data_IF_932180262032
#
_entry.id   IF_932180262032
#
_cell.length_a   1.000
_cell.length_b   1.000
_cell.length_c   1.000
_cell.angle_alpha   90.00
_cell.angle_beta   90.00
_cell.angle_gamma   90.00
#
_symmetry.space_group_name_H-M   'P 1'
#
loop_
_entity.id
_entity.type
_entity.pdbx_description
1 polymer ?
#
# COMPACT_ATOMS: atom_id res chain seq x y z
N UNK A 1 2.68 -17.51 -0.67
CA UNK A 1 1.67 -17.42 0.17
C UNK A 1 0.82 -15.84 -0.06
N UNK A 2 -0.37 -15.07 0.11
CA UNK A 2 -0.80 -14.16 -0.04
C UNK A 2 -1.01 -13.94 1.31
N UNK A 3 -0.76 -12.21 2.10
CA UNK A 3 -1.02 -11.66 2.88
C UNK A 3 -2.58 -11.52 2.81
N UNK A 4 -3.84 -11.60 3.64
CA UNK A 4 -4.71 -11.15 3.15
C UNK A 4 -5.31 -10.67 3.85
N UNK A 5 -6.00 -9.30 3.66
CA UNK A 5 -6.70 -8.07 4.02
C UNK A 5 -7.93 -8.06 5.41
N UNK A 6 -6.82 -8.15 6.44
CA UNK A 6 -6.93 -8.42 7.56
C UNK A 6 -7.90 -7.47 8.62
N UNK A 7 -7.75 -6.43 7.93
CA UNK A 7 -8.69 -4.90 8.16
C UNK A 7 -9.60 -3.99 7.22
N UNK A 8 -9.96 -5.09 6.36
CA UNK A 8 -11.20 -5.06 5.69
C UNK A 8 -12.48 -5.13 6.65
N UNK A 9 -13.39 -4.07 6.53
CA UNK A 9 -14.47 -3.88 7.52
C UNK A 9 -14.32 -3.75 8.57
N UNK A 10 -12.95 -2.99 9.17
CA UNK A 10 -12.80 -2.49 10.41
C UNK A 10 -11.70 -1.21 10.21
N UNK A 11 -11.01 -1.24 9.48
CA UNK A 11 -10.42 0.36 8.93
C UNK A 11 -10.55 1.05 7.72
N UNK A 12 -11.22 0.16 6.86
CA UNK A 12 -12.08 0.51 5.22
C UNK A 12 -12.79 -0.62 4.82
N UNK A 13 -13.79 -0.03 4.06
CA UNK A 13 -14.96 -1.10 3.65
C UNK A 13 -13.99 -2.46 3.27
N UNK A 14 -15.09 -3.10 3.51
CA UNK A 14 -14.75 -5.15 3.22
C UNK A 14 -15.00 -4.82 1.26
N UNK A 15 -16.09 -4.19 0.98
CA UNK A 15 -16.66 -4.51 -0.11
C UNK A 15 -16.19 -3.03 -1.33
N UNK A 16 -15.90 -4.37 -2.30
CA UNK A 16 -15.22 -3.27 -3.66
C UNK A 16 -15.97 -2.02 -4.21
N UNK A 17 -17.04 -2.32 -4.16
CA UNK A 17 -17.80 -1.04 -4.87
C UNK A 17 -18.05 0.18 -3.49
N UNK A 18 -18.43 -0.38 -2.60
CA UNK A 18 -17.94 0.70 -1.34
C UNK A 18 -16.43 1.55 -0.74
N UNK A 19 -15.78 0.78 -0.96
CA UNK A 19 -14.28 1.02 -0.89
C UNK A 19 -13.76 1.77 -1.78
N UNK A 20 -14.18 1.92 -3.08
CA UNK A 20 -13.21 2.63 -4.25
C UNK A 20 -14.68 3.87 -4.38
N UNK A 21 -15.81 3.77 -3.96
CA UNK A 21 -16.60 5.36 -3.76
C UNK A 21 -16.12 6.25 -2.40
N UNK A 22 -16.07 5.35 -1.60
CA UNK A 22 -15.29 6.12 -0.70
C UNK A 22 -13.83 6.80 -1.07
N UNK A 23 -12.96 6.19 -1.47
CA UNK A 23 -11.55 6.94 -2.35
C UNK A 23 -12.16 7.65 -3.39
N UNK A 24 -12.92 7.34 -3.86
CA UNK A 24 -13.46 8.63 -5.00
C UNK A 24 -13.78 9.56 -4.24
N UNK A 25 -14.53 9.85 -3.57
CA UNK A 25 -15.35 10.89 -2.42
C UNK A 25 -13.95 11.77 -1.62
N UNK A 26 -12.86 11.07 -1.51
CA UNK A 26 -12.00 11.65 -0.87
C UNK A 26 -11.03 12.88 -1.94
N UNK A 27 -10.90 12.00 -3.40
CA UNK A 27 -10.46 12.95 -4.19
C UNK A 27 -10.23 13.95 -4.19
N UNK A 28 -9.07 14.84 -4.13
CA UNK A 28 -9.63 16.51 -4.36
C UNK A 28 -9.86 17.03 -5.91
N UNK A 29 -10.54 18.16 -6.33
CA UNK A 29 -10.90 18.35 -7.75
C UNK A 29 -9.91 19.47 -8.42
N UNK A 30 -9.31 20.09 -6.89
CA UNK A 30 -8.65 21.29 -7.88
C UNK A 30 -6.84 20.68 -6.91
N UNK A 31 -5.99 20.09 -7.57
CA UNK A 31 -4.82 19.55 -7.01
C UNK A 31 -4.03 20.57 -8.14
N UNK A 32 -2.81 21.25 -7.43
CA UNK A 32 -1.84 21.78 -8.19
C UNK A 32 -1.01 20.94 -9.08
N UNK A 33 -0.79 21.62 -10.10
CA UNK A 33 0.50 20.56 -11.46
C UNK A 33 1.86 20.77 -11.03
N UNK A 34 1.79 19.86 -9.31
CA UNK A 34 3.37 19.13 -9.05
C UNK A 34 3.25 17.49 -8.34
N UNK A 35 4.19 16.80 -8.60
CA UNK A 35 4.24 15.68 -8.65
C UNK A 35 5.78 15.00 -7.59
N UNK A 36 5.38 14.28 -6.91
CA UNK A 36 6.81 14.04 -5.47
C UNK A 36 6.61 12.64 -5.72
N UNK A 37 8.05 12.52 -5.62
CA UNK A 37 8.55 10.87 -5.22
C UNK A 37 8.18 10.13 -4.05
N UNK A 38 8.37 10.97 -2.97
CA UNK A 38 8.04 10.78 -1.43
C UNK A 38 7.16 11.25 -0.85
N UNK A 39 6.03 10.55 0.13
CA UNK A 39 4.90 11.17 0.67
C UNK A 39 5.11 10.65 2.40
N UNK A 40 4.52 11.12 2.77
CA UNK A 40 4.31 10.70 4.76
C UNK A 40 2.65 11.60 5.12
N UNK A 41 2.27 10.10 4.71
CA UNK A 41 0.41 10.11 5.17
C UNK A 41 0.04 9.44 6.58
N UNK A 42 -0.87 9.85 7.06
CA UNK A 42 -1.17 9.13 7.96
C UNK A 42 -2.09 7.74 8.01
N UNK A 43 -1.58 6.37 8.86
CA UNK A 43 -2.20 5.37 8.65
C UNK A 43 -3.29 4.68 9.31
N UNK A 44 -4.73 5.40 9.82
CA UNK A 44 -5.44 5.39 10.85
C UNK A 44 -6.61 4.64 10.06
N UNK A 45 -8.22 4.76 10.39
CA UNK A 45 -9.07 4.30 10.00
C UNK A 45 -9.59 5.39 9.23
N UNK A 46 -9.97 4.96 7.46
CA UNK A 46 -10.11 5.78 6.62
C UNK A 46 -11.31 7.35 7.49
N UNK A 47 -12.46 6.81 7.93
CA UNK A 47 -13.04 7.76 8.24
C UNK A 47 -12.31 8.90 9.38
N UNK A 48 -10.79 8.45 9.70
CA UNK A 48 -10.40 10.00 10.60
C UNK A 48 -9.18 10.12 9.68
N UNK A 49 -8.36 9.44 8.86
CA UNK A 49 -7.07 9.90 8.13
C UNK A 49 -7.60 9.74 6.53
N UNK A 50 -8.27 8.88 5.75
CA UNK A 50 -8.57 8.75 4.59
C UNK A 50 -8.41 9.94 3.47
N UNK A 51 -8.99 11.09 4.26
CA UNK A 51 -9.22 12.40 3.07
C UNK A 51 -7.85 12.70 3.12
N UNK A 52 -6.92 12.84 4.37
CA UNK A 52 -5.42 13.31 4.81
C UNK A 52 -4.98 12.83 3.51
N UNK A 53 -4.72 10.98 3.80
CA UNK A 53 -4.08 10.48 3.13
C UNK A 53 -4.12 10.66 1.45
N UNK A 54 -5.47 10.37 1.10
CA UNK A 54 -5.61 10.78 -0.82
C UNK A 54 -5.54 11.85 -0.87
N UNK A 55 -5.04 13.28 -0.37
CA UNK A 55 -4.72 14.22 -0.77
C UNK A 55 -3.33 14.46 -0.98
N UNK A 56 -2.70 13.73 -0.03
CA UNK A 56 -1.22 13.82 -0.37
C UNK A 56 -0.80 12.46 -1.66
N UNK A 57 -1.53 11.31 -1.26
CA UNK A 57 -1.24 10.61 -2.54
C UNK A 57 -1.52 11.03 -3.71
N UNK A 58 -2.39 11.98 -3.92
CA UNK A 58 -2.71 11.89 -5.49
C UNK A 58 -1.61 13.11 -5.76
N UNK A 59 -0.77 13.64 -5.44
CA UNK A 59 0.82 14.02 -5.27
C UNK A 59 1.78 12.98 -6.00
N UNK A 60 1.77 11.56 -5.48
CA UNK A 60 3.09 11.12 -6.04
C UNK A 60 3.16 10.36 -7.18
N UNK A 61 4.14 10.09 -7.71
CA UNK A 61 4.14 10.22 -9.00
C UNK A 61 4.09 8.16 -9.35
N UNK A 62 3.23 8.21 -10.46
CA UNK A 62 3.53 6.76 -10.88
C UNK A 62 4.73 6.50 -10.74
N UNK A 63 5.01 5.53 -10.28
CA UNK A 63 6.21 4.48 -10.03
C UNK A 63 6.66 2.66 -10.72
N UNK A 64 7.35 2.63 -10.95
CA UNK A 64 7.25 0.52 -11.19
C UNK A 64 7.31 -0.20 -10.02
N UNK A 65 8.13 0.83 -8.76
CA UNK A 65 7.91 0.14 -7.99
C UNK A 65 7.36 1.44 -6.89
N UNK A 66 6.73 0.78 -5.54
CA UNK A 66 6.05 1.72 -5.03
C UNK A 66 7.12 1.61 -3.16
N UNK A 67 7.76 1.63 -2.58
CA UNK A 67 7.83 1.38 -1.00
C UNK A 67 7.51 1.83 -0.09
N UNK A 68 6.59 1.28 0.49
CA UNK A 68 5.72 1.90 2.12
C UNK A 68 6.74 0.78 3.23
N UNK A 69 6.78 2.23 3.59
CA UNK A 69 7.58 1.94 5.31
C UNK A 69 6.52 2.75 6.48
N UNK A 70 6.60 1.71 7.32
CA UNK A 70 5.60 1.85 8.53
C UNK A 70 6.07 1.39 10.00
N UNK A 71 5.91 1.55 10.77
CA UNK A 71 5.97 1.30 11.56
C UNK A 71 5.66 0.18 12.34
N UNK A 72 6.64 -0.87 13.60
CA UNK A 72 5.72 -2.03 13.84
C UNK A 72 5.36 -1.59 15.15
N UNK A 73 3.69 -1.75 15.07
CA UNK A 73 2.77 -1.94 16.58
C UNK A 73 3.21 -2.65 17.01
N UNK A 74 3.32 -3.85 16.93
CA UNK A 74 3.50 -4.96 17.36
C UNK A 74 5.01 -6.18 18.29
N UNK A 75 5.87 -5.55 17.44
CA UNK A 75 6.89 -6.18 17.56
C UNK A 75 8.29 -5.24 18.02
N UNK A 76 9.04 -5.00 18.80
CA UNK A 76 9.99 -4.30 18.62
C UNK A 76 11.62 -4.99 17.90
N UNK A 77 12.11 -3.95 17.20
CA UNK A 77 13.18 -4.44 16.40
C UNK A 77 14.11 -3.38 16.08
N UNK A 78 15.14 -3.91 15.92
CA UNK A 78 16.72 -2.57 15.56
C UNK A 78 16.73 -2.82 13.98
N UNK A 79 15.91 -3.72 13.01
CA UNK A 79 16.82 -3.79 12.20
C UNK A 79 15.02 -3.30 10.61
N UNK A 80 15.35 -3.95 10.13
CA UNK A 80 14.09 -3.57 9.18
C UNK A 80 14.01 -5.05 8.82
N UNK A 81 12.47 -5.50 8.80
CA UNK A 81 11.43 -6.64 8.40
C UNK A 81 11.33 -6.14 7.11
N UNK A 82 11.16 -6.88 6.18
CA UNK A 82 10.54 -7.70 4.95
C UNK A 82 9.71 -8.47 5.09
N UNK A 83 8.75 -8.74 4.22
CA UNK A 83 7.89 -9.63 3.63
C UNK A 83 8.60 -10.76 3.10
N UNK A 84 7.92 -12.02 2.89
CA UNK A 84 8.37 -13.39 2.13
C UNK A 84 6.89 -13.39 1.20
N UNK A 85 5.85 -12.55 1.50
CA UNK A 85 4.45 -12.86 0.88
C UNK A 85 4.97 -12.69 -0.81
N UNK A 86 3.89 -13.48 -1.57
CA UNK A 86 3.85 -13.20 -2.66
C UNK A 86 3.13 -11.65 -3.46
N UNK A 87 1.73 -12.10 -2.49
CA UNK A 87 1.19 -10.97 -2.85
C UNK A 87 0.24 -10.17 -1.35
N UNK A 88 -0.18 -8.99 -1.73
CA UNK A 88 -0.95 -8.42 -0.89
C UNK A 88 -2.67 -8.28 -1.03
N UNK A 89 -3.63 -8.41 -0.78
CA UNK A 89 -4.58 -9.14 -0.70
C UNK A 89 -5.61 -7.45 -0.23
N UNK A 90 -6.48 -7.19 -1.39
CA UNK A 90 -7.46 -5.85 -0.56
C UNK A 90 -8.36 -6.41 -1.17
N UNK A 91 -9.98 -5.57 -1.06
CA UNK A 91 -10.99 -5.75 -1.75
C UNK A 91 -10.56 -5.06 -3.38
N UNK A 92 -10.06 -4.12 -3.63
CA UNK A 92 -9.55 -4.03 -4.64
C UNK A 92 -9.09 -5.37 -5.89
N UNK A 93 -8.59 -6.17 -4.83
CA UNK A 93 -7.80 -7.51 -5.83
C UNK A 93 -6.25 -7.26 -4.70
N UNK A 94 -5.46 -8.36 -5.67
CA UNK A 94 -3.59 -8.27 -4.89
C UNK A 94 -3.07 -7.23 -5.92
N UNK A 95 -1.80 -7.36 -4.50
CA UNK A 95 -0.66 -6.49 -5.22
C UNK A 95 0.22 -7.03 -4.87
N UNK A 96 1.28 -7.36 -6.23
CA UNK A 96 2.50 -8.17 -6.28
C UNK A 96 3.72 -7.35 -5.43
N UNK A 97 4.45 -8.29 -4.56
CA UNK A 97 5.40 -8.13 -3.85
C UNK A 97 6.70 -7.94 -4.90
N UNK A 98 7.68 -7.38 -5.02
CA UNK A 98 8.65 -7.37 -5.47
C UNK A 98 9.47 -8.29 -5.05
N UNK A 99 9.40 -9.44 -4.80
CA UNK A 99 10.84 -10.79 -4.37
C UNK A 99 12.14 -10.45 -4.73
N UNK A 100 12.30 -10.13 -5.70
CA UNK A 100 13.82 -9.86 -6.13
C UNK A 100 14.41 -8.87 -5.19
N UNK A 101 13.70 -7.68 -5.33
CA UNK A 101 13.70 -6.40 -4.69
C UNK A 101 14.08 -6.17 -3.62
N UNK A 102 12.91 -7.19 -2.68
CA UNK A 102 13.39 -7.69 -1.48
C UNK A 102 14.91 -8.40 -1.26
N UNK A 103 14.86 -9.21 -1.74
CA UNK A 103 16.63 -9.83 -1.54
C UNK A 103 17.73 -9.30 -1.60
N UNK A 104 17.79 -8.59 -2.91
CA UNK A 104 19.02 -7.41 -3.22
C UNK A 104 18.53 -6.41 -1.91
N UNK A 105 17.40 -6.10 -1.17
CA UNK A 105 17.79 -5.17 -0.30
C UNK A 105 18.32 -6.02 0.92
N UNK A 106 17.66 -6.97 1.49
CA UNK A 106 18.49 -8.07 2.76
C UNK A 106 19.99 -8.51 2.42
N UNK A 107 20.60 -8.15 1.06
CA UNK A 107 21.69 -8.78 1.12
C UNK A 107 22.86 -7.03 1.39
N UNK A 108 22.01 -5.84 0.87
CA UNK A 108 22.85 -4.62 1.20
C UNK A 108 22.65 -4.15 2.82
N UNK A 109 21.56 -4.35 3.56
CA UNK A 109 21.17 -4.11 4.75
C UNK A 109 20.90 -5.35 5.61
N UNK A 110 21.07 -4.48 7.18
CA UNK A 110 20.59 -5.63 8.25
C UNK A 110 18.98 -5.59 8.44
N UNK A 111 18.23 -6.49 8.00
CA UNK A 111 17.34 -7.13 7.43
C UNK A 111 17.06 -8.32 8.40
N UNK A 112 15.39 -8.64 8.54
CA UNK A 112 14.99 -9.75 8.84
C UNK A 112 13.73 -9.79 7.71
N UNK A 113 13.58 -11.57 7.46
CA UNK A 113 12.48 -12.09 6.59
C UNK A 113 11.45 -12.79 6.93
N UNK A 114 10.70 -12.06 7.57
CA UNK A 114 9.85 -12.95 8.56
C UNK A 114 8.18 -12.35 8.15
N UNK A 115 7.01 -13.21 7.24
CA UNK A 115 5.70 -12.44 7.63
C UNK A 115 5.36 -12.25 8.98
N UNK A 116 5.69 -13.04 10.42
CA UNK A 116 5.07 -12.67 11.44
C UNK A 116 5.15 -11.44 11.62
N UNK A 117 6.08 -10.40 11.59
CA UNK A 117 5.72 -8.77 11.53
C UNK A 117 4.78 -8.09 10.34
N UNK A 118 4.25 -8.94 9.54
CA UNK A 118 2.86 -7.99 9.31
C UNK A 118 1.18 -8.72 9.49
N UNK A 119 1.74 -10.17 9.97
CA UNK A 119 0.40 -10.52 10.45
C UNK A 119 -1.01 -9.73 10.91
N UNK A 120 -0.45 -9.10 11.73
CA UNK A 120 -1.57 -7.85 12.77
C UNK A 120 -1.24 -6.79 12.50
N UNK A 121 -0.14 -6.45 11.96
CA UNK A 121 0.02 -4.83 10.92
C UNK A 121 -0.29 -4.14 10.16
N UNK A 122 -1.19 -3.22 10.40
CA UNK A 122 -2.53 -2.39 9.73
C UNK A 122 -1.62 -1.69 8.77
N UNK A 123 -0.71 -1.08 9.18
CA UNK A 123 0.09 0.54 8.50
C UNK A 123 0.32 0.67 6.97
N UNK A 124 0.43 -0.87 6.74
CA UNK A 124 1.06 -1.15 4.96
C UNK A 124 -0.13 -1.75 4.66
N UNK A 125 -1.36 -1.72 4.88
CA UNK A 125 -2.43 -3.08 4.51
C UNK A 125 -3.08 -1.29 4.38
N UNK A 126 -3.25 -0.37 5.29
CA UNK A 126 -4.33 0.50 4.57
C UNK A 126 -4.17 1.60 3.84
N UNK A 127 -2.43 1.81 3.12
CA UNK A 127 -2.38 2.49 2.20
C UNK A 127 -2.18 1.81 0.80
N UNK A 128 -2.40 0.40 0.41
CA UNK A 128 -2.47 -0.27 -0.90
C UNK A 128 -3.97 0.13 -1.41
N UNK A 129 -5.38 0.23 -0.84
CA UNK A 129 -5.87 0.30 -1.95
C UNK A 129 -5.98 2.06 -2.06
N UNK A 130 -5.35 2.65 -1.74
CA UNK A 130 -5.15 4.60 -2.12
C UNK A 130 -4.73 4.57 -3.46
N UNK A 131 -2.90 3.15 -3.51
CA UNK A 131 -2.02 2.88 -4.49
C UNK A 131 -3.03 2.26 -5.48
N UNK A 132 -3.86 1.23 -5.61
CA UNK A 132 -4.66 0.66 -6.47
C UNK A 132 -5.46 1.66 -7.39
N UNK A 133 -6.38 2.63 -6.47
CA UNK A 133 -7.03 3.02 -6.96
C UNK A 133 -6.34 4.78 -7.71
N UNK A 134 -5.50 4.47 -7.22
CA UNK A 134 -5.07 6.22 -8.25
C UNK A 134 -3.87 5.48 -9.46
N UNK A 135 -3.25 4.24 -9.42
CA UNK A 135 -2.07 3.67 -10.27
C UNK A 135 -2.62 2.57 -10.98
N UNK A 136 -3.99 1.79 -10.55
CA UNK A 136 -4.05 0.97 -10.87
C UNK A 136 -5.59 0.77 -11.31
N UNK A 137 -5.85 0.84 -13.06
CA UNK A 137 -7.20 1.01 -13.36
C UNK A 137 -8.01 -0.33 -13.15
N UNK A 138 -9.02 -0.41 -12.80
CA UNK A 138 -10.27 -1.20 -11.98
C UNK A 138 -10.45 -2.69 -13.37
N UNK A 139 -9.81 -2.42 -14.08
CA UNK A 139 -9.48 -3.79 -14.91
C UNK A 139 -8.17 -4.66 -15.47
N UNK A 140 -6.82 -3.97 -14.52
CA UNK A 140 -5.95 -4.81 -14.74
C UNK A 140 -5.42 -5.47 -13.57
N UNK A 141 -5.26 -6.32 -13.47
CA UNK A 141 -4.31 -7.02 -12.35
C UNK A 141 -2.88 -6.52 -12.07
N UNK A 142 -2.40 -6.62 -10.85
CA UNK A 142 -0.82 -5.82 -10.46
C UNK A 142 0.31 -6.20 -11.46
N UNK A 143 -0.18 -7.74 -12.13
CA UNK A 143 0.97 -8.33 -12.94
C UNK A 143 1.02 -7.48 -14.63
N UNK A 144 -0.13 -6.41 -14.84
CA UNK A 144 -0.04 -5.10 -15.68
C UNK A 144 1.00 -4.25 -15.72
N UNK A 145 0.65 -3.19 -14.27
CA UNK A 145 0.95 -2.30 -13.19
C UNK A 145 3.08 -2.29 -13.48
N UNK A 146 3.47 -3.80 -13.49
CA UNK A 146 4.75 -3.69 -13.42
C UNK A 146 5.50 -3.96 -15.25
N UNK A 147 4.46 -4.17 -15.55
CA UNK A 147 4.86 -4.20 -17.47
C UNK A 147 4.53 -3.05 -18.28
N UNK A 148 4.21 -2.39 -17.84
CA UNK A 148 3.31 -0.61 -18.35
C UNK A 148 4.06 0.12 -17.91
N UNK A 149 4.79 0.28 -17.31
CA UNK A 149 5.55 1.71 -16.69
C UNK A 149 6.86 1.15 -17.53
N UNK A 150 7.04 1.67 -18.33
CA UNK A 150 8.97 2.08 -19.38
C UNK A 150 8.44 3.34 -19.80
#
# INVERSE_FOLDING_TARGET
>A
MNKQSDFAGIFYPAEQEELNNLLESYKQKDIFDYRTKAIIVPHAGYIYSGHAAMSAFQYLEPSENVFIIGPSHHFEFNNIALPEYTYFDTPLGSLEVNNKLIKEIAEKFPCVINNEYFEKEHCIEVELPFIQNLFLPQKQNAVDFVKNLK
#
